data_IF_767396339653
#
_entry.id   IF_767396339653
#
_cell.length_a   1.000
_cell.length_b   1.000
_cell.length_c   1.000
_cell.angle_alpha   90.00
_cell.angle_beta   90.00
_cell.angle_gamma   90.00
#
_symmetry.space_group_name_H-M   'P 1'
#
loop_
_entity.id
_entity.type
_entity.pdbx_description
1 polymer ?
#
# COMPACT_ATOMS: atom_id res chain seq x y z
N UNK A 1 -22.64 25.73 27.88
CA UNK A 1 -21.28 24.64 27.34
C UNK A 1 -21.72 25.09 25.53
N UNK A 2 -20.90 26.01 25.48
CA UNK A 2 -20.46 26.12 24.29
C UNK A 2 -19.61 25.91 23.19
N UNK A 3 -19.61 25.11 22.07
CA UNK A 3 -18.48 24.62 21.28
C UNK A 3 -18.06 25.61 20.37
N UNK A 4 -16.62 25.84 21.10
CA UNK A 4 -15.90 26.70 19.96
C UNK A 4 -15.10 25.97 18.71
N UNK A 5 -15.94 26.10 18.04
CA UNK A 5 -15.35 25.61 16.40
C UNK A 5 -14.66 26.71 16.54
N UNK A 6 -12.83 25.81 16.55
CA UNK A 6 -11.78 26.15 15.72
C UNK A 6 -11.65 27.20 14.28
N UNK A 7 -11.75 27.88 14.22
CA UNK A 7 -12.03 28.72 13.11
C UNK A 7 -10.90 28.34 12.37
N UNK A 8 -10.42 27.78 11.44
CA UNK A 8 -9.29 27.82 10.48
C UNK A 8 -9.10 28.85 9.83
N UNK A 9 -8.16 29.60 10.56
CA UNK A 9 -7.37 30.62 10.08
C UNK A 9 -6.99 30.33 8.56
N UNK A 10 -8.05 31.33 7.71
CA UNK A 10 -8.13 31.01 6.52
C UNK A 10 -7.14 32.33 5.81
N UNK A 11 -6.51 33.37 6.71
CA UNK A 11 -5.65 33.61 6.13
C UNK A 11 -3.98 33.30 6.35
N UNK A 12 -3.81 32.31 7.04
CA UNK A 12 -3.13 31.62 6.91
C UNK A 12 -2.84 30.84 5.59
N UNK A 13 -3.76 30.53 5.24
CA UNK A 13 -3.70 29.54 3.67
C UNK A 13 -3.45 30.56 2.69
N UNK A 14 -3.63 32.52 2.57
CA UNK A 14 -3.53 33.32 1.95
C UNK A 14 -1.68 33.45 1.95
N UNK A 15 -1.25 32.80 2.94
CA UNK A 15 0.51 33.62 2.96
C UNK A 15 1.34 33.71 1.86
N UNK A 16 2.23 34.53 0.87
CA UNK A 16 2.62 34.62 0.25
C UNK A 16 4.14 34.05 0.21
N UNK A 17 4.31 34.13 2.11
CA UNK A 17 5.33 33.29 2.46
C UNK A 17 5.49 31.54 2.03
N UNK A 18 4.49 31.10 1.97
CA UNK A 18 4.59 29.75 1.71
C UNK A 18 5.45 29.18 -0.38
N UNK A 19 4.72 30.02 -0.96
CA UNK A 19 5.44 29.66 -2.29
C UNK A 19 7.02 29.80 -2.26
N UNK A 20 7.99 30.32 -1.50
CA UNK A 20 9.05 31.13 -1.24
C UNK A 20 9.42 29.95 -0.52
N UNK A 21 9.23 28.58 -0.06
CA UNK A 21 9.68 27.42 -0.13
C UNK A 21 9.91 26.67 -1.30
N UNK A 22 9.13 27.13 -2.41
CA UNK A 22 9.22 26.66 -4.07
C UNK A 22 10.41 27.28 -4.80
N UNK A 23 10.47 28.60 -4.05
CA UNK A 23 11.30 29.61 -4.87
C UNK A 23 12.90 29.87 -4.60
N UNK A 24 12.52 29.20 -2.68
CA UNK A 24 14.01 29.65 -1.92
C UNK A 24 15.31 28.66 -1.89
N UNK A 25 16.00 28.60 -1.94
CA UNK A 25 17.15 27.55 -2.39
C UNK A 25 17.10 25.93 -1.65
N UNK A 26 16.17 25.55 -1.42
CA UNK A 26 15.41 24.56 -1.68
C UNK A 26 15.06 23.93 -2.47
N UNK A 27 14.13 25.07 -3.68
CA UNK A 27 13.97 24.38 -5.03
C UNK A 27 14.97 23.94 -5.77
N UNK A 28 15.98 24.50 -5.96
CA UNK A 28 17.51 24.15 -6.96
C UNK A 28 17.90 22.84 -5.98
N UNK A 29 17.58 22.54 -5.06
CA UNK A 29 18.40 21.06 -4.41
C UNK A 29 17.49 20.13 -4.56
N UNK A 30 15.82 20.52 -4.77
CA UNK A 30 14.66 19.37 -5.43
C UNK A 30 15.16 19.22 -7.12
N UNK A 31 15.52 20.28 -7.77
CA UNK A 31 15.14 20.16 -8.93
C UNK A 31 16.59 19.75 -9.59
N UNK A 32 17.77 20.33 -8.97
CA UNK A 32 19.09 19.17 -9.55
C UNK A 32 19.15 17.81 -8.87
N UNK A 33 18.57 17.38 -8.01
CA UNK A 33 18.11 15.87 -7.35
C UNK A 33 17.43 15.31 -8.30
N UNK A 34 16.42 15.69 -8.78
CA UNK A 34 15.13 15.42 -10.09
C UNK A 34 15.50 15.41 -11.32
N UNK A 35 16.68 15.87 -11.52
CA UNK A 35 17.02 16.22 -13.51
C UNK A 35 18.04 15.41 -13.22
N UNK A 36 18.90 15.21 -12.22
CA UNK A 36 20.50 14.91 -12.18
C UNK A 36 20.26 13.62 -11.68
N UNK A 37 19.28 12.79 -11.76
CA UNK A 37 19.33 11.11 -10.86
C UNK A 37 18.71 10.60 -9.79
N UNK A 38 19.24 11.96 -8.93
CA UNK A 38 18.75 11.81 -7.46
C UNK A 38 17.41 10.90 -7.24
N UNK A 39 16.66 11.04 -7.76
CA UNK A 39 15.19 10.18 -7.57
C UNK A 39 15.49 8.60 -8.05
N UNK A 40 16.40 8.32 -8.67
CA UNK A 40 16.83 6.82 -8.58
C UNK A 40 17.95 6.38 -7.52
N UNK A 41 18.34 6.94 -6.63
CA UNK A 41 19.72 7.26 -5.74
C UNK A 41 19.08 6.93 -4.38
N UNK A 42 17.53 7.44 -4.50
CA UNK A 42 16.58 7.43 -3.32
C UNK A 42 16.82 5.64 -3.21
N UNK A 43 17.95 4.75 -2.41
CA UNK A 43 18.07 3.38 -2.50
C UNK A 43 16.68 2.91 -1.94
N UNK A 44 16.20 2.19 -2.51
CA UNK A 44 15.24 1.23 -1.42
C UNK A 44 15.41 1.02 0.10
N UNK A 45 16.51 1.14 0.48
CA UNK A 45 16.95 0.76 1.98
C UNK A 45 16.90 2.51 2.69
N UNK A 46 16.34 3.46 2.11
CA UNK A 46 15.92 4.41 3.02
C UNK A 46 14.49 4.46 3.85
N UNK A 47 15.14 3.72 4.37
CA UNK A 47 14.43 4.11 5.95
C UNK A 47 13.49 3.16 6.20
N UNK A 48 13.17 2.00 6.60
CA UNK A 48 12.97 1.68 7.96
C UNK A 48 13.63 2.01 9.33
N UNK A 49 12.83 3.53 9.14
CA UNK A 49 13.62 4.18 10.55
C UNK A 49 12.87 3.56 11.06
N UNK A 50 13.95 3.05 12.49
CA UNK A 50 13.28 2.56 13.76
C UNK A 50 12.44 3.55 14.74
N UNK A 51 11.27 3.70 14.25
CA UNK A 51 10.09 4.32 14.67
C UNK A 51 10.34 3.49 15.77
N UNK A 52 10.09 4.33 17.08
CA UNK A 52 9.76 3.96 18.36
C UNK A 52 8.70 2.98 18.59
N UNK A 53 9.27 1.58 19.18
CA UNK A 53 8.76 0.55 19.30
C UNK A 53 7.38 0.69 19.45
N UNK A 54 5.96 0.48 18.40
CA UNK A 54 5.04 0.75 18.87
C UNK A 54 4.21 -0.38 19.59
N UNK A 55 3.47 -0.08 20.56
CA UNK A 55 3.02 -1.74 21.58
C UNK A 55 2.25 -2.53 20.90
N UNK A 56 1.59 -1.53 19.77
CA UNK A 56 0.53 -2.75 19.22
C UNK A 56 1.23 -3.43 18.01
N UNK A 57 2.09 -3.52 17.83
CA UNK A 57 2.67 -4.00 16.41
C UNK A 57 3.84 -4.78 17.27
N UNK A 58 3.32 -6.30 16.69
CA UNK A 58 4.42 -7.56 17.79
C UNK A 58 4.68 -7.91 16.96
N UNK A 59 5.21 -7.58 15.86
CA UNK A 59 5.92 -8.47 14.34
C UNK A 59 6.76 -7.63 13.76
N UNK A 60 7.88 -8.32 13.42
CA UNK A 60 9.21 -7.09 12.71
C UNK A 60 8.55 -7.08 11.23
N UNK A 61 8.73 -5.65 11.13
CA UNK A 61 8.65 -5.60 9.88
C UNK A 61 9.71 -6.29 8.48
N UNK A 62 9.03 -6.45 7.44
CA UNK A 62 9.96 -7.14 6.54
C UNK A 62 9.84 -5.69 5.24
N UNK A 63 11.29 -6.69 4.06
CA UNK A 63 11.67 -5.56 3.41
C UNK A 63 10.40 -5.77 1.99
N UNK A 64 10.25 -5.15 1.12
CA UNK A 64 9.34 -5.20 -0.22
C UNK A 64 9.31 -5.77 -0.94
N UNK A 65 9.04 -7.02 -1.23
CA UNK A 65 9.15 -8.11 -2.19
C UNK A 65 8.37 -7.54 -3.66
N UNK A 66 9.40 -8.26 -4.58
CA UNK A 66 8.76 -8.30 -6.16
C UNK A 66 8.57 -9.92 -6.60
N UNK A 67 8.61 -10.45 -5.74
CA UNK A 67 8.45 -12.17 -5.74
C UNK A 67 7.24 -12.68 -6.26
N UNK A 68 6.88 -13.60 -6.80
CA UNK A 68 5.21 -13.96 -6.83
C UNK A 68 5.11 -15.31 -5.42
N UNK A 69 5.08 -14.60 -4.68
CA UNK A 69 5.04 -15.39 -3.30
C UNK A 69 4.66 -14.28 -2.03
N UNK A 70 3.79 -15.25 -1.03
CA UNK A 70 3.65 -14.97 -0.03
C UNK A 70 4.61 -14.61 1.01
N UNK A 71 5.41 -13.49 1.05
CA UNK A 71 6.47 -13.52 2.16
C UNK A 71 5.82 -12.58 3.62
N UNK A 72 6.36 -13.59 4.57
CA UNK A 72 5.82 -13.04 6.17
C UNK A 72 6.88 -12.97 6.78
N UNK A 73 6.18 -12.35 8.50
CA UNK A 73 7.13 -12.29 9.24
C UNK A 73 7.57 -13.68 10.14
N UNK A 74 8.64 -13.95 10.48
CA UNK A 74 9.05 -14.62 11.45
C UNK A 74 7.70 -15.20 12.06
N UNK A 75 7.37 -16.56 12.58
CA UNK A 75 6.34 -17.05 13.73
C UNK A 75 5.20 -17.07 13.12
N UNK A 76 5.11 -16.66 11.52
CA UNK A 76 3.73 -16.19 11.21
C UNK A 76 3.20 -17.84 10.31
N UNK A 77 2.61 -18.40 9.66
CA UNK A 77 2.03 -18.94 8.47
C UNK A 77 0.86 -18.74 7.60
N UNK A 78 0.94 -18.81 6.42
CA UNK A 78 0.04 -17.89 5.42
C UNK A 78 -0.85 -19.60 4.77
N UNK A 79 -1.82 -19.96 4.35
CA UNK A 79 -2.50 -21.19 4.10
C UNK A 79 -4.06 -20.42 3.41
N UNK A 80 -3.73 -21.02 2.10
CA UNK A 80 -4.86 -20.80 1.14
C UNK A 80 -6.20 -21.61 1.48
N UNK A 81 -7.27 -20.85 1.76
CA UNK A 81 -8.64 -20.95 2.81
C UNK A 81 -9.24 -21.43 1.44
N UNK A 82 -9.54 -20.61 0.61
CA UNK A 82 -10.21 -20.87 -1.04
C UNK A 82 -9.51 -20.10 -1.77
N UNK A 83 -10.31 -20.82 -3.02
CA UNK A 83 -9.42 -20.70 -4.24
C UNK A 83 -10.50 -20.30 -5.41
N UNK A 84 -10.01 -19.40 -6.71
CA UNK A 84 -11.25 -18.94 -7.91
C UNK A 84 -11.84 -20.45 -8.25
N UNK A 85 -12.45 -20.51 -8.66
CA UNK A 85 -13.20 -21.77 -9.04
C UNK A 85 -13.25 -22.84 -8.30
N UNK A 86 -13.06 -22.85 -6.68
CA UNK A 86 -13.70 -24.11 -6.18
C UNK A 86 -14.99 -24.12 -6.28
N UNK A 87 -15.43 -25.37 -6.57
CA UNK A 87 -16.77 -25.40 -5.97
C UNK A 87 -17.68 -25.71 -5.14
N UNK A 88 -18.76 -24.82 -4.90
CA UNK A 88 -19.09 -24.25 -3.40
C UNK A 88 -20.46 -25.23 -3.13
N UNK A 89 -21.16 -25.67 -3.94
CA UNK A 89 -22.12 -26.90 -3.29
C UNK A 89 -21.86 -28.44 -4.43
N UNK A 90 -22.63 -29.06 -3.82
CA UNK A 90 -22.43 -30.86 -4.27
C UNK A 90 -22.65 -30.87 -5.89
N UNK A 91 -22.02 -31.53 -6.49
CA UNK A 91 -22.30 -31.42 -8.23
C UNK A 91 -21.69 -30.58 -9.14
N UNK A 92 -21.48 -29.18 -8.62
CA UNK A 92 -20.64 -28.48 -9.26
C UNK A 92 -19.05 -29.03 -9.82
N UNK A 93 -18.96 -28.61 -11.17
CA UNK A 93 -18.09 -28.88 -11.99
C UNK A 93 -16.39 -28.52 -10.64
N UNK A 94 -15.42 -28.81 -11.31
CA UNK A 94 -14.33 -28.54 -10.89
C UNK A 94 -14.07 -27.30 -11.46
N UNK A 95 -13.23 -26.23 -10.83
CA UNK A 95 -11.93 -25.31 -11.91
C UNK A 95 -11.60 -25.96 -13.23
N UNK A 96 -11.68 -25.69 -14.48
CA UNK A 96 -10.75 -25.99 -15.46
C UNK A 96 -9.98 -24.43 -16.10
N UNK A 97 -8.06 -24.87 -15.71
CA UNK A 97 -7.51 -24.00 -15.88
C UNK A 97 -7.43 -23.85 -17.43
N UNK A 98 -8.12 -24.54 -18.51
CA UNK A 98 -8.22 -23.86 -19.65
C UNK A 98 -9.41 -22.77 -20.09
N UNK A 99 -10.32 -22.37 -19.00
CA UNK A 99 -11.07 -21.89 -19.54
C UNK A 99 -12.31 -22.34 -19.98
N UNK A 100 -12.35 -23.54 -19.76
CA UNK A 100 -13.95 -24.28 -20.96
C UNK A 100 -15.28 -24.43 -19.63
N UNK A 101 -15.14 -23.71 -18.38
CA UNK A 101 -16.35 -23.74 -17.41
C UNK A 101 -17.39 -23.02 -18.18
N UNK A 102 -18.48 -23.00 -18.42
CA UNK A 102 -19.57 -22.10 -18.32
C UNK A 102 -20.11 -21.10 -17.44
N UNK A 103 -20.54 -19.88 -17.99
CA UNK A 103 -21.05 -19.19 -17.12
C UNK A 103 -22.08 -19.24 -15.92
N UNK A 104 -22.77 -20.61 -16.16
CA UNK A 104 -23.81 -21.21 -15.36
C UNK A 104 -22.94 -22.35 -14.08
N UNK A 105 -21.82 -22.47 -14.59
CA UNK A 105 -20.92 -23.17 -13.73
C UNK A 105 -20.09 -22.40 -12.93
N UNK A 106 -19.69 -21.70 -13.60
CA UNK A 106 -19.15 -20.30 -12.40
C UNK A 106 -20.28 -19.70 -11.57
N UNK A 107 -21.29 -19.60 -11.62
CA UNK A 107 -22.18 -19.28 -10.42
C UNK A 107 -22.57 -20.23 -9.29
N UNK A 108 -22.12 -21.75 -9.42
CA UNK A 108 -21.95 -22.52 -8.15
C UNK A 108 -20.59 -22.66 -7.86
N UNK A 109 -19.64 -22.03 -7.92
CA UNK A 109 -18.02 -22.36 -8.08
C UNK A 109 -17.55 -20.57 -7.03
N UNK A 110 -16.61 -20.33 -6.10
CA UNK A 110 -16.07 -19.34 -5.68
C UNK A 110 -15.30 -18.45 -6.65
N UNK A 111 -16.52 -17.13 -6.98
CA UNK A 111 -16.00 -16.08 -7.66
C UNK A 111 -15.69 -14.76 -6.76
N UNK A 112 -16.03 -14.67 -6.18
CA UNK A 112 -16.25 -12.89 -5.02
C UNK A 112 -15.37 -13.51 -3.86
#
# INVERSE_FOLDING_TARGET
MTKQIEQLDADRLIDPTRRKLLLGSAGAVGLAGFLGGGIWSVSAEALAEDLPPNTLLGFQGIAASTADEVTIAPGYRAEVLISWGEPLVDGAPAFDPQGNNSAADQEKQFWR
#
